data_IF_713043448348
#
_entry.id   IF_713043448348
#
_cell.length_a   1.000
_cell.length_b   1.000
_cell.length_c   1.000
_cell.angle_alpha   90.00
_cell.angle_beta   90.00
_cell.angle_gamma   90.00
#
_symmetry.space_group_name_H-M   'P 1'
#
loop_
_entity.id
_entity.type
_entity.pdbx_description
1 polymer ?
#
# COMPACT_ATOMS: atom_id res chain seq x y z
N UNK A 1 24.68 7.90 -23.60
CA UNK A 1 23.38 7.24 -23.83
C UNK A 1 22.84 5.98 -23.45
N UNK A 2 21.25 6.67 -22.77
CA UNK A 2 20.77 5.75 -21.62
C UNK A 2 19.08 6.53 -21.89
N UNK A 3 18.80 6.45 -22.41
CA UNK A 3 16.89 6.47 -22.80
C UNK A 3 16.62 5.14 -23.63
N UNK A 4 17.36 4.86 -23.94
CA UNK A 4 16.79 3.39 -24.99
C UNK A 4 16.56 2.16 -23.96
N UNK A 5 17.26 2.14 -22.88
CA UNK A 5 16.70 0.59 -21.78
C UNK A 5 15.69 1.05 -21.37
N UNK A 6 14.84 2.30 -21.13
CA UNK A 6 13.44 2.71 -20.68
C UNK A 6 12.34 2.40 -21.75
N UNK A 7 12.78 2.72 -22.82
CA UNK A 7 11.88 2.61 -24.02
C UNK A 7 11.81 1.29 -24.33
N UNK A 8 13.20 0.38 -24.46
CA UNK A 8 12.90 -0.71 -24.39
C UNK A 8 12.12 -1.82 -23.39
N UNK A 9 12.12 -1.31 -22.43
CA UNK A 9 11.33 -1.93 -21.37
C UNK A 9 9.92 -1.39 -21.56
N UNK A 10 9.43 -0.34 -21.61
CA UNK A 10 7.90 -0.38 -21.73
C UNK A 10 7.55 -0.71 -23.04
N UNK A 11 8.45 -1.03 -24.16
CA UNK A 11 8.06 -2.01 -25.27
C UNK A 11 7.87 -2.92 -25.17
N UNK A 12 8.69 -3.92 -24.70
CA UNK A 12 8.81 -5.32 -23.67
C UNK A 12 7.57 -5.43 -23.42
N UNK A 13 7.07 -4.35 -21.99
CA UNK A 13 5.92 -4.54 -20.94
C UNK A 13 4.66 -4.64 -21.95
N UNK A 14 4.36 -3.67 -22.90
CA UNK A 14 3.31 -3.60 -23.39
C UNK A 14 3.38 -4.47 -24.51
N UNK A 15 4.16 -5.27 -25.17
CA UNK A 15 4.40 -6.34 -25.70
C UNK A 15 3.46 -8.06 -25.32
N UNK A 16 4.32 -7.80 -23.98
CA UNK A 16 3.54 -8.98 -22.93
C UNK A 16 2.51 -8.96 -22.42
N UNK A 17 1.85 -7.62 -22.37
CA UNK A 17 0.51 -7.36 -22.33
C UNK A 17 -0.38 -7.91 -23.26
N UNK A 18 -0.02 -7.52 -24.25
CA UNK A 18 -0.74 -7.50 -25.60
C UNK A 18 -0.92 -9.51 -25.43
N UNK A 19 0.37 -9.97 -25.35
CA UNK A 19 0.60 -11.63 -25.48
C UNK A 19 -0.36 -12.53 -24.71
N UNK A 20 -0.28 -11.36 -23.15
CA UNK A 20 -1.56 -12.23 -21.79
C UNK A 20 -3.02 -12.22 -22.23
N UNK A 21 -3.45 -11.74 -23.09
CA UNK A 21 -4.46 -11.90 -23.48
C UNK A 21 -4.83 -13.10 -24.00
N UNK A 22 -4.15 -13.72 -24.73
CA UNK A 22 -4.07 -14.81 -25.78
C UNK A 22 -4.25 -16.22 -24.82
N UNK A 23 -5.16 -16.88 -24.92
CA UNK A 23 -6.13 -17.61 -24.57
C UNK A 23 -5.19 -19.28 -24.77
N UNK A 24 -3.65 -19.47 -25.30
CA UNK A 24 -3.06 -20.72 -25.19
C UNK A 24 -2.60 -21.09 -24.41
N UNK A 25 -2.60 -21.66 -23.25
CA UNK A 25 -1.69 -21.97 -22.10
C UNK A 25 -0.32 -22.11 -22.13
N UNK A 26 0.31 -22.07 -22.98
CA UNK A 26 1.91 -21.94 -23.32
C UNK A 26 2.42 -20.62 -23.43
N UNK A 27 1.75 -19.82 -24.37
CA UNK A 27 1.96 -18.56 -24.07
C UNK A 27 1.86 -17.40 -23.12
N UNK A 28 0.58 -17.83 -22.27
CA UNK A 28 0.13 -17.31 -20.71
C UNK A 28 1.02 -17.86 -19.96
N UNK A 29 2.00 -18.96 -20.03
CA UNK A 29 2.60 -19.71 -19.54
C UNK A 29 4.06 -18.89 -19.51
N UNK A 30 4.71 -18.76 -20.85
CA UNK A 30 5.59 -18.32 -21.39
C UNK A 30 5.70 -16.90 -21.00
N UNK A 31 4.18 -16.22 -20.94
CA UNK A 31 4.35 -14.56 -20.19
C UNK A 31 4.36 -14.36 -18.96
N UNK A 32 3.97 -15.17 -18.42
CA UNK A 32 4.01 -15.40 -16.74
C UNK A 32 5.58 -15.23 -16.27
N UNK A 33 6.44 -16.63 -17.16
CA UNK A 33 8.03 -16.47 -17.02
C UNK A 33 8.76 -15.35 -16.98
N UNK A 34 8.29 -14.63 -18.24
CA UNK A 34 9.01 -13.45 -18.81
C UNK A 34 8.89 -12.65 -17.49
N UNK A 35 7.46 -12.01 -17.57
CA UNK A 35 7.39 -10.86 -16.34
C UNK A 35 7.57 -11.05 -15.02
N UNK A 36 7.43 -12.51 -14.25
CA UNK A 36 7.70 -13.24 -12.93
C UNK A 36 9.74 -12.88 -12.63
N UNK A 37 10.16 -12.87 -13.76
CA UNK A 37 11.64 -12.05 -14.24
C UNK A 37 12.12 -10.87 -14.08
N UNK A 38 11.17 -9.89 -14.26
CA UNK A 38 11.49 -8.32 -14.25
C UNK A 38 11.16 -8.00 -13.48
N UNK A 39 11.94 -6.89 -12.75
CA UNK A 39 12.41 -6.25 -11.55
C UNK A 39 11.68 -4.89 -12.03
N UNK A 40 10.36 -4.83 -12.00
CA UNK A 40 9.70 -3.46 -12.29
C UNK A 40 8.04 -3.81 -11.89
N UNK A 41 7.82 -2.90 -10.85
CA UNK A 41 6.36 -2.87 -10.25
C UNK A 41 5.25 -2.84 -12.22
N UNK A 42 5.65 -2.21 -13.02
CA UNK A 42 4.68 -2.80 -13.93
C UNK A 42 4.33 -3.62 -14.18
N UNK A 43 5.14 -5.03 -14.25
CA UNK A 43 5.13 -6.43 -14.41
C UNK A 43 4.08 -6.43 -13.49
N UNK A 44 4.12 -6.72 -12.33
CA UNK A 44 2.94 -6.67 -11.56
C UNK A 44 1.86 -6.58 -11.70
N UNK A 45 1.14 -5.45 -12.53
CA UNK A 45 -0.08 -5.50 -12.93
C UNK A 45 -0.48 -5.84 -14.02
N UNK A 46 0.09 -6.31 -14.82
CA UNK A 46 0.25 -6.99 -16.50
C UNK A 46 -0.86 -8.85 -15.57
N UNK A 47 0.49 -8.98 -14.35
CA UNK A 47 0.81 -10.43 -13.94
C UNK A 47 -0.77 -10.72 -13.13
N UNK A 48 -1.69 -9.00 -12.26
CA UNK A 48 -2.52 -9.78 -11.90
C UNK A 48 -3.57 -9.51 -12.59
N UNK A 49 -3.59 -9.13 -13.68
CA UNK A 49 -4.49 -8.63 -14.80
C UNK A 49 -4.97 -10.06 -15.32
N UNK A 50 -3.50 -10.98 -15.57
CA UNK A 50 -3.66 -12.60 -15.98
C UNK A 50 -4.07 -12.95 -15.30
N UNK A 51 -3.62 -12.76 -14.18
CA UNK A 51 -4.56 -13.99 -12.74
C UNK A 51 -6.01 -13.95 -12.78
N UNK A 52 -6.35 -12.38 -13.14
CA UNK A 52 -8.13 -12.38 -12.63
C UNK A 52 -8.48 -12.49 -13.89
N UNK A 53 -8.28 -12.54 -15.44
CA UNK A 53 -8.61 -12.92 -16.41
C UNK A 53 -8.39 -14.44 -16.70
N UNK A 54 -7.71 -14.70 -16.62
CA UNK A 54 -8.35 -16.53 -16.92
C UNK A 54 -8.51 -17.54 -16.69
N UNK A 55 -9.06 -18.27 -17.09
CA UNK A 55 -10.09 -19.36 -16.80
C UNK A 55 -9.08 -20.83 -16.38
N UNK A 56 -7.92 -20.29 -16.96
CA UNK A 56 -6.95 -21.97 -16.59
C UNK A 56 -6.47 -21.49 -14.57
N UNK A 57 -6.78 -22.33 -13.85
CA UNK A 57 -6.36 -22.52 -12.27
C UNK A 57 -4.85 -22.60 -12.09
N UNK A 58 -4.39 -23.10 -13.33
CA UNK A 58 -2.86 -23.47 -13.21
C UNK A 58 -1.80 -22.18 -13.35
N UNK A 59 -2.82 -21.34 -14.94
CA UNK A 59 -1.90 -19.79 -15.60
C UNK A 59 -1.98 -18.99 -13.50
N UNK A 60 -3.30 -18.81 -13.47
CA UNK A 60 -3.52 -18.20 -12.32
C UNK A 60 -2.65 -17.77 -11.37
N UNK A 61 -2.76 -19.55 -10.60
CA UNK A 61 -1.30 -19.75 -9.48
C UNK A 61 0.01 -19.16 -9.99
N UNK A 62 -0.12 -19.76 -11.09
CA UNK A 62 1.81 -19.15 -11.12
C UNK A 62 1.50 -17.80 -11.87
N UNK A 63 0.88 -16.75 -11.97
CA UNK A 63 0.92 -15.55 -12.01
C UNK A 63 0.86 -14.89 -10.44
N UNK A 64 0.44 -15.24 -9.71
CA UNK A 64 0.18 -14.68 -7.83
C UNK A 64 1.35 -15.42 -7.53
N UNK A 65 1.89 -16.85 -8.28
CA UNK A 65 3.09 -17.11 -7.86
C UNK A 65 4.16 -15.81 -8.19
N UNK A 66 4.46 -15.91 -9.27
CA UNK A 66 5.22 -14.77 -9.83
C UNK A 66 4.57 -13.15 -9.19
N UNK A 67 3.70 -13.06 -9.14
CA UNK A 67 3.58 -11.34 -8.27
C UNK A 67 4.48 -11.29 -7.16
N UNK A 68 4.10 -12.31 -6.69
CA UNK A 68 4.73 -12.37 -5.18
C UNK A 68 6.86 -12.47 -5.32
N UNK A 69 7.00 -12.66 -6.56
CA UNK A 69 8.76 -12.94 -6.96
C UNK A 69 8.77 -11.41 -7.36
N UNK A 70 8.31 -11.13 -8.67
CA UNK A 70 8.33 -9.34 -8.96
C UNK A 70 8.05 -8.32 -7.65
N UNK A 71 7.27 -8.87 -6.96
CA UNK A 71 7.49 -7.85 -5.39
C UNK A 71 8.70 -7.75 -4.92
N UNK A 72 9.33 -8.73 -4.49
CA UNK A 72 10.51 -9.37 -3.43
C UNK A 72 11.67 -8.60 -4.49
N UNK A 73 11.94 -8.77 -5.86
CA UNK A 73 12.92 -8.61 -6.46
C UNK A 73 13.01 -6.93 -6.80
N UNK A 74 11.64 -6.18 -7.35
CA UNK A 74 11.62 -5.04 -7.41
C UNK A 74 11.44 -4.23 -5.78
N UNK A 75 11.11 -4.91 -4.80
CA UNK A 75 10.95 -4.25 -3.21
C UNK A 75 12.77 -4.40 -3.22
N UNK A 76 13.31 -4.52 -3.87
CA UNK A 76 14.99 -4.39 -3.36
C UNK A 76 15.12 -3.13 -3.16
N UNK A 77 14.53 -2.30 -4.23
CA UNK A 77 14.75 -0.29 -3.92
C UNK A 77 14.91 -0.43 -2.18
N UNK A 78 15.69 -0.29 -1.59
CA UNK A 78 15.54 -0.09 -0.31
C UNK A 78 14.70 1.30 -0.01
N UNK A 79 15.05 2.02 -0.88
CA UNK A 79 14.12 3.46 -0.78
C UNK A 79 12.97 3.54 -0.92
N UNK A 80 12.22 2.46 -1.78
CA UNK A 80 10.86 2.11 -1.44
C UNK A 80 10.34 1.89 0.18
N UNK A 81 11.02 0.57 0.80
CA UNK A 81 11.02 0.08 1.77
C UNK A 81 11.13 1.73 3.03
N UNK A 82 12.23 2.24 2.62
CA UNK A 82 12.77 2.89 3.48
C UNK A 82 11.24 4.37 3.63
N UNK A 83 10.58 4.88 2.53
CA UNK A 83 9.41 5.20 2.56
C UNK A 83 8.30 4.73 3.14
N UNK A 84 8.17 3.63 2.93
CA UNK A 84 6.59 2.82 3.41
C UNK A 84 6.78 2.82 5.04
N UNK A 85 8.09 2.33 5.65
CA UNK A 85 8.01 2.11 7.40
C UNK A 85 8.46 4.02 7.59
N UNK A 86 8.75 4.89 6.84
CA UNK A 86 9.04 6.69 7.48
C UNK A 86 7.29 7.09 7.21
N UNK A 87 6.73 6.35 6.55
CA UNK A 87 4.95 7.09 6.31
C UNK A 87 4.16 6.08 7.70
N UNK A 88 4.43 4.48 8.10
CA UNK A 88 4.27 4.00 8.96
C UNK A 88 4.52 4.58 10.31
N UNK A 89 5.62 4.80 10.05
CA UNK A 89 6.34 5.95 11.79
C UNK A 89 5.38 7.15 11.92
N UNK A 90 5.30 7.60 10.57
CA UNK A 90 4.68 9.22 10.49
C UNK A 90 2.90 8.91 10.90
N UNK A 91 2.56 8.07 10.45
CA UNK A 91 1.05 7.80 10.93
C UNK A 91 0.86 7.45 12.26
N UNK A 92 1.33 6.63 12.74
CA UNK A 92 1.80 6.73 14.28
C UNK A 92 1.89 7.43 15.26
N UNK A 93 3.20 8.35 14.96
CA UNK A 93 2.44 9.47 15.44
C UNK A 93 1.97 10.18 15.22
N UNK A 94 1.51 10.85 14.54
CA UNK A 94 0.28 11.52 14.26
C UNK A 94 -1.09 11.16 14.98
N UNK A 95 -0.98 9.36 15.10
CA UNK A 95 -2.37 8.55 15.72
C UNK A 95 -2.04 9.27 17.58
N UNK A 96 -0.93 8.82 17.80
CA UNK A 96 -0.05 9.09 19.23
C UNK A 96 -0.63 10.85 19.68
N UNK A 97 -0.28 11.60 18.59
CA UNK A 97 -0.62 12.98 19.14
C UNK A 97 -2.30 13.50 19.02
N UNK A 98 -2.77 13.53 18.01
CA UNK A 98 -4.28 12.88 18.67
C UNK A 98 -4.90 12.61 20.00
N UNK A 99 -4.38 11.62 20.61
CA UNK A 99 -4.61 10.54 21.27
C UNK A 99 -4.25 11.38 22.71
N UNK A 100 -3.09 12.29 22.19
CA UNK A 100 -2.34 12.99 23.44
C UNK A 100 -3.23 14.23 23.57
N UNK A 101 -3.84 15.03 22.26
CA UNK A 101 -4.95 16.41 22.36
C UNK A 101 -6.17 16.04 22.99
N UNK A 102 -7.04 14.77 22.42
CA UNK A 102 -7.90 14.18 23.11
C UNK A 102 -7.68 14.55 24.76
N UNK A 103 -6.86 13.70 25.36
CA UNK A 103 -6.56 13.40 26.60
C UNK A 103 -6.39 15.51 27.60
N UNK A 104 -5.61 15.97 26.88
CA UNK A 104 -5.26 17.26 26.70
C UNK A 104 -6.61 17.81 27.17
N UNK A 105 -7.67 17.89 25.65
CA UNK A 105 -9.03 18.75 25.86
C UNK A 105 -9.85 18.42 26.75
N UNK A 106 -9.66 16.64 27.14
CA UNK A 106 -10.36 16.15 28.51
C UNK A 106 -10.42 16.88 29.70
N UNK A 107 -9.48 16.76 29.97
CA UNK A 107 -8.48 17.05 31.27
C UNK A 107 -8.91 19.03 31.33
N UNK A 108 -8.84 19.58 30.21
CA UNK A 108 -9.41 20.95 30.18
C UNK A 108 -10.50 21.57 30.65
N UNK A 109 -11.39 20.34 29.97
CA UNK A 109 -12.99 20.63 30.06
C UNK A 109 -13.37 19.98 31.58
N UNK A 110 -12.52 19.00 32.18
CA UNK A 110 -13.01 18.75 33.64
C UNK A 110 -12.40 19.66 34.52
N UNK A 111 -11.26 20.23 34.08
CA UNK A 111 -10.88 21.45 35.03
C UNK A 111 -11.46 22.82 35.05
N UNK A 112 -12.33 23.10 33.80
CA UNK A 112 -13.30 23.67 33.96
C UNK A 112 -15.18 23.51 34.89
N UNK A 113 -14.98 22.49 34.61
CA UNK A 113 -16.38 21.92 35.33
C UNK A 113 -16.55 21.51 36.77
N UNK A 114 -15.34 21.53 37.43
CA UNK A 114 -14.79 21.45 39.38
C UNK A 114 -14.93 22.98 39.03
N UNK A 115 -14.40 23.76 38.80
CA UNK A 115 -14.76 25.52 38.55
C UNK A 115 -15.71 26.04 39.29
N UNK A 116 -16.81 25.66 37.94
CA UNK A 116 -18.53 25.77 38.46
C UNK A 116 -18.94 25.13 39.44
N UNK A 117 -18.97 24.19 39.95
CA UNK A 117 -19.34 23.53 40.72
C UNK A 117 -19.26 23.71 42.51
N UNK A 118 -17.74 25.00 42.44
CA UNK A 118 -17.38 25.12 43.39
C UNK A 118 -18.12 26.31 43.87
N UNK A 119 -18.21 27.47 42.47
CA UNK A 119 -19.42 28.72 42.30
C UNK A 119 -20.79 28.42 42.86
N UNK A 120 -21.38 27.28 42.61
CA UNK A 120 -22.91 27.35 42.88
C UNK A 120 -22.92 26.76 44.48
N UNK A 121 -21.92 26.42 45.03
CA UNK A 121 -22.39 25.81 46.32
C UNK A 121 -21.70 27.01 47.54
N UNK A 122 -21.50 27.68 46.80
CA UNK A 122 -21.06 29.40 47.91
C UNK A 122 -22.14 29.94 47.99
N UNK A 123 -23.30 30.09 47.27
CA UNK A 123 -24.59 30.78 46.83
C UNK A 123 -25.48 30.29 47.24
N UNK A 124 -25.74 29.43 48.30
CA UNK A 124 -26.71 29.52 49.36
C UNK A 124 -26.77 29.99 50.89
N UNK A 125 -27.49 30.99 50.77
CA UNK A 125 -26.94 31.58 52.39
C UNK A 125 -28.12 30.56 53.37
N UNK A 126 -27.87 29.98 54.65
CA UNK A 126 -28.54 29.87 55.73
C UNK A 126 -29.93 30.41 55.41
N UNK A 127 -30.89 29.57 55.74
CA UNK A 127 -32.08 29.74 56.32
C UNK A 127 -32.68 28.53 57.13
#
# INVERSE_FOLDING_TARGET
>A
VSGQTLVNLERILNRLDELSVETFFLTQVAVVMALGRMETMKAVGILQALADQTPDGRVRRRAEEAVQNVRKAAGSDQAVKKLQSELDQLKKDNQDLRSRLEALEAKSKASKSKDKTKASKAKSPKS
#
